data_IF_713143098351
#
_entry.id   IF_713143098351
#
_cell.length_a   1.000
_cell.length_b   1.000
_cell.length_c   1.000
_cell.angle_alpha   90.00
_cell.angle_beta   90.00
_cell.angle_gamma   90.00
#
_symmetry.space_group_name_H-M   'P 1'
#
loop_
_entity.id
_entity.type
_entity.pdbx_description
1 polymer ?
#
# COMPACT_ATOMS: atom_id res chain seq x y z
N UNK A 1 -21.33 -2.05 13.07
CA UNK A 1 -20.48 -3.08 13.54
C UNK A 1 -19.36 -2.86 12.75
N UNK A 2 -18.02 -2.57 13.33
CA UNK A 2 -16.72 -2.90 13.11
C UNK A 2 -16.34 -3.91 13.80
N UNK A 3 -15.55 -5.27 12.70
CA UNK A 3 -14.76 -5.69 13.28
C UNK A 3 -13.38 -5.97 12.53
N UNK A 4 -12.32 -6.14 13.70
CA UNK A 4 -10.99 -6.02 13.11
C UNK A 4 -10.49 -7.80 13.31
N UNK A 5 -9.85 -8.20 12.24
CA UNK A 5 -9.02 -9.73 12.75
C UNK A 5 -7.34 -9.05 12.08
N UNK A 6 -6.53 -9.14 13.42
CA UNK A 6 -5.53 -8.93 13.65
C UNK A 6 -4.11 -10.14 13.58
N UNK A 7 -3.51 -9.89 12.63
CA UNK A 7 -2.56 -10.90 12.57
C UNK A 7 -1.07 -10.83 12.72
N UNK A 8 -0.63 -10.87 13.67
CA UNK A 8 0.78 -11.26 13.98
C UNK A 8 1.74 -12.42 13.29
N UNK A 9 2.86 -12.00 12.49
CA UNK A 9 3.94 -13.19 11.78
C UNK A 9 5.33 -13.30 12.61
N UNK A 10 5.57 -14.54 12.87
CA UNK A 10 6.95 -14.92 13.83
C UNK A 10 8.08 -14.22 13.43
N UNK A 11 8.22 -14.12 11.76
CA UNK A 11 9.43 -13.73 10.81
C UNK A 11 9.27 -12.76 10.46
N UNK A 12 8.43 -12.09 10.45
CA UNK A 12 8.16 -10.53 9.59
C UNK A 12 7.65 -9.23 10.51
N UNK A 13 8.38 -8.68 10.39
CA UNK A 13 7.86 -6.92 11.31
C UNK A 13 6.63 -6.81 10.15
N UNK A 14 5.37 -7.45 10.63
CA UNK A 14 4.27 -6.93 9.88
C UNK A 14 3.34 -7.74 10.25
N UNK A 15 2.30 -6.30 10.67
CA UNK A 15 1.44 -6.75 11.24
C UNK A 15 -0.25 -6.49 10.37
N UNK A 16 -0.60 -7.47 10.45
CA UNK A 16 -2.27 -7.56 8.68
C UNK A 16 -3.37 -7.20 9.86
N UNK A 17 -3.85 -6.22 9.81
CA UNK A 17 -5.38 -5.74 9.99
C UNK A 17 -6.46 -5.54 8.77
N UNK A 18 -6.99 -7.02 9.03
CA UNK A 18 -8.33 -7.21 7.99
C UNK A 18 -9.94 -6.14 8.91
N UNK A 19 -10.35 -5.42 7.87
CA UNK A 19 -11.61 -5.36 8.49
C UNK A 19 -12.48 -5.44 7.98
N UNK A 20 -13.72 -6.06 8.76
CA UNK A 20 -14.96 -6.29 8.48
C UNK A 20 -15.83 -5.09 8.91
N UNK A 21 -16.58 -4.39 8.14
CA UNK A 21 -17.55 -3.35 8.73
C UNK A 21 -18.77 -3.27 7.57
N UNK A 22 -19.95 -3.55 8.75
CA UNK A 22 -21.39 -3.35 8.52
C UNK A 22 -21.68 -1.67 8.67
N UNK A 23 -21.89 -1.23 7.53
CA UNK A 23 -22.27 0.21 7.26
C UNK A 23 -23.45 0.84 7.38
N UNK A 24 -23.93 1.91 7.89
CA UNK A 24 -25.16 2.17 7.47
C UNK A 24 -25.29 3.80 8.06
N UNK A 25 -24.24 4.49 8.07
CA UNK A 25 -24.25 5.56 8.21
C UNK A 25 -24.19 6.58 7.46
N UNK A 26 -24.77 8.12 7.68
CA UNK A 26 -25.11 9.53 6.91
C UNK A 26 -24.13 10.38 7.22
N UNK A 27 -23.22 11.18 6.10
CA UNK A 27 -22.70 12.48 6.30
C UNK A 27 -21.98 11.84 7.45
N UNK A 28 -21.28 10.61 7.35
CA UNK A 28 -19.99 10.35 8.22
C UNK A 28 -18.45 10.05 7.61
N UNK A 29 -17.81 10.63 8.12
CA UNK A 29 -15.83 9.67 8.07
C UNK A 29 -15.21 9.25 8.61
N UNK A 30 -15.75 7.72 8.49
CA UNK A 30 -14.81 6.74 9.28
C UNK A 30 -13.52 6.70 8.86
N UNK A 31 -12.10 6.91 9.95
CA UNK A 31 -11.03 6.90 9.96
C UNK A 31 -10.72 6.13 10.85
N UNK A 32 -8.91 5.72 10.50
CA UNK A 32 -8.14 5.31 11.12
C UNK A 32 -6.84 6.00 11.48
N UNK A 33 -6.26 6.03 12.67
CA UNK A 33 -5.33 7.26 12.71
C UNK A 33 -4.15 6.25 13.59
N UNK A 34 -3.01 6.16 12.86
CA UNK A 34 -1.69 5.51 13.88
C UNK A 34 -0.90 6.49 14.49
N UNK A 35 -0.73 6.86 15.54
CA UNK A 35 0.48 7.48 16.24
C UNK A 35 2.01 7.04 15.90
N UNK A 36 2.67 7.52 15.72
CA UNK A 36 3.85 7.63 15.40
C UNK A 36 5.30 8.31 15.95
N UNK A 37 5.98 7.61 16.88
CA UNK A 37 7.08 8.69 17.52
C UNK A 37 7.96 8.72 16.17
N UNK A 38 8.09 9.66 15.13
CA UNK A 38 8.84 9.72 14.18
C UNK A 38 8.80 11.19 13.73
N UNK A 39 10.15 12.09 14.05
CA UNK A 39 10.62 13.45 13.88
C UNK A 39 10.88 13.93 12.02
N UNK A 40 10.09 13.69 11.35
CA UNK A 40 10.63 14.01 10.10
C UNK A 40 9.96 15.27 9.41
N UNK A 41 9.94 16.23 8.46
CA UNK A 41 9.54 17.37 7.55
C UNK A 41 8.57 16.85 6.55
N UNK A 42 8.71 15.28 6.00
CA UNK A 42 8.78 14.90 4.93
C UNK A 42 7.77 13.38 4.75
N UNK A 43 7.00 13.09 4.62
CA UNK A 43 6.19 11.50 4.45
C UNK A 43 6.33 11.30 2.72
N UNK A 44 6.64 9.99 2.42
CA UNK A 44 6.68 9.12 1.53
C UNK A 44 4.99 8.41 1.49
N UNK A 45 4.79 8.77 -0.19
CA UNK A 45 3.66 8.51 -0.63
C UNK A 45 3.72 7.62 -2.28
N UNK A 46 3.39 6.62 -2.72
CA UNK A 46 3.25 5.55 -3.60
C UNK A 46 2.34 6.27 -4.35
N UNK A 47 2.83 6.82 -5.69
CA UNK A 47 1.63 7.58 -6.86
C UNK A 47 2.05 6.35 -8.07
N UNK A 48 1.11 6.06 -9.09
CA UNK A 48 1.26 5.63 -10.33
C UNK A 48 2.61 5.19 -10.92
N UNK A 49 3.46 4.28 -10.88
CA UNK A 49 4.75 4.11 -10.93
C UNK A 49 5.63 5.05 -10.38
N UNK A 50 5.52 4.90 -9.07
CA UNK A 50 6.43 5.61 -8.46
C UNK A 50 6.28 6.10 -7.16
N UNK A 51 6.90 6.96 -6.37
CA UNK A 51 6.52 8.08 -5.22
C UNK A 51 6.73 9.44 -5.25
N UNK A 52 6.00 10.02 -4.22
CA UNK A 52 6.25 11.39 -3.86
C UNK A 52 6.33 11.68 -2.61
N UNK A 53 7.69 12.48 -2.04
CA UNK A 53 7.14 13.16 -0.92
C UNK A 53 6.27 14.48 -0.68
N UNK A 54 6.00 14.40 0.68
CA UNK A 54 4.95 15.47 0.87
C UNK A 54 4.88 15.88 2.29
N UNK A 55 4.78 17.55 2.60
CA UNK A 55 5.56 17.37 4.14
C UNK A 55 4.31 17.45 4.77
N UNK A 56 4.80 17.07 5.88
CA UNK A 56 3.88 16.62 7.67
C UNK A 56 3.34 18.04 8.20
N UNK A 57 3.16 19.18 7.97
CA UNK A 57 3.30 20.18 8.67
C UNK A 57 2.10 20.95 7.34
N UNK A 58 1.55 22.41 7.91
CA UNK A 58 0.73 23.30 7.82
C UNK A 58 1.23 24.22 7.87
N UNK A 59 2.93 24.86 7.26
CA UNK A 59 3.09 25.89 6.83
C UNK A 59 2.76 27.28 6.04
N UNK A 60 2.34 26.17 5.37
CA UNK A 60 1.72 27.35 4.26
C UNK A 60 0.09 26.92 4.07
N UNK A 61 -0.57 28.01 3.83
CA UNK A 61 -1.93 28.11 2.77
C UNK A 61 -1.81 26.82 1.81
N UNK A 62 -0.68 26.54 1.30
CA UNK A 62 -0.93 24.97 0.20
C UNK A 62 -0.84 23.63 1.19
N UNK A 63 0.06 23.67 2.47
CA UNK A 63 -0.09 22.63 2.80
C UNK A 63 -1.31 22.34 3.52
N UNK A 64 -1.98 23.40 4.12
CA UNK A 64 -2.83 23.57 4.81
C UNK A 64 -4.50 23.25 4.09
N UNK A 65 -4.14 23.46 2.99
CA UNK A 65 -4.97 22.73 1.69
C UNK A 65 -5.30 21.06 1.10
N UNK A 66 -4.02 20.42 1.73
CA UNK A 66 -3.47 19.42 1.60
C UNK A 66 -3.84 18.65 2.41
N UNK A 67 -5.35 19.09 3.41
CA UNK A 67 -5.33 18.28 4.73
C UNK A 67 -5.56 16.61 4.35
N UNK A 68 -5.96 16.50 3.21
CA UNK A 68 -6.35 14.92 2.68
C UNK A 68 -5.75 15.15 1.44
N UNK A 69 -4.93 13.42 0.80
CA UNK A 69 -4.48 13.30 -0.26
C UNK A 69 -4.38 11.91 -0.84
N UNK A 70 -4.28 11.41 -1.77
CA UNK A 70 -3.82 10.11 -2.38
C UNK A 70 -3.03 9.63 -2.57
N UNK A 71 -3.18 8.17 -2.19
CA UNK A 71 -1.92 7.24 -1.94
C UNK A 71 -2.30 5.55 -2.57
N UNK A 72 -1.50 5.03 -2.88
CA UNK A 72 -1.90 3.97 -3.59
C UNK A 72 -1.93 2.87 -2.65
N UNK A 73 -0.37 1.69 -3.04
CA UNK A 73 -0.32 0.60 -2.03
C UNK A 73 0.26 0.77 -0.81
N UNK A 74 1.00 2.31 -0.12
CA UNK A 74 1.68 1.82 0.40
C UNK A 74 1.83 3.71 0.85
N UNK A 75 2.28 4.48 2.16
CA UNK A 75 2.57 5.48 2.72
C UNK A 75 3.25 5.40 3.08
N UNK A 76 4.90 5.44 3.91
CA UNK A 76 5.74 5.82 4.62
C UNK A 76 6.00 7.14 5.54
N UNK A 77 6.17 7.10 6.93
CA UNK A 77 6.88 8.05 7.42
C UNK A 77 7.86 7.90 8.50
N UNK A 78 9.05 7.90 7.82
CA UNK A 78 10.27 7.40 8.48
C UNK A 78 11.06 8.80 8.96
N UNK A 79 12.29 8.84 9.73
CA UNK A 79 13.61 9.04 10.02
C UNK A 79 14.42 8.26 9.79
N UNK A 80 16.24 8.63 9.90
CA UNK A 80 17.19 7.84 9.91
C UNK A 80 17.15 6.69 10.17
N UNK A 81 17.27 6.53 11.38
CA UNK A 81 17.18 5.66 12.50
C UNK A 81 15.83 4.43 11.92
N UNK A 82 14.76 4.68 11.95
CA UNK A 82 13.62 4.05 11.90
C UNK A 82 12.18 4.78 11.36
N UNK A 83 11.50 3.93 10.80
CA UNK A 83 9.95 4.35 10.49
C UNK A 83 8.98 3.18 10.62
N UNK A 84 7.64 3.54 9.89
CA UNK A 84 6.49 3.11 9.80
C UNK A 84 5.97 3.01 8.18
N UNK A 85 6.20 2.01 7.71
CA UNK A 85 5.27 1.99 6.73
C UNK A 85 3.76 1.14 6.74
N UNK A 86 2.89 1.93 6.26
CA UNK A 86 1.45 1.54 6.00
C UNK A 86 0.89 0.99 4.93
N UNK A 87 0.79 0.20 4.87
CA UNK A 87 0.06 -0.66 3.45
C UNK A 87 -1.53 -0.66 3.01
N UNK A 88 -2.18 -0.43 2.24
CA UNK A 88 -3.25 -1.20 2.01
C UNK A 88 -3.87 -1.49 0.68
N UNK A 89 -4.47 -2.19 0.75
CA UNK A 89 -5.56 -2.56 -1.10
C UNK A 89 -6.14 -1.79 -1.63
N UNK A 90 -7.17 -0.71 -0.70
CA UNK A 90 -7.78 -0.37 -1.39
C UNK A 90 -8.80 1.11 -0.82
N UNK A 91 -7.73 1.70 0.20
CA UNK A 91 -8.28 3.05 0.66
C UNK A 91 -7.31 3.75 0.61
N UNK A 92 -7.73 5.17 -0.50
CA UNK A 92 -6.50 5.77 -0.93
C UNK A 92 -6.65 7.18 -0.30
N UNK A 93 -7.61 7.81 0.71
CA UNK A 93 -7.34 9.04 0.87
C UNK A 93 -6.57 8.91 2.37
N UNK A 94 -5.45 9.82 2.21
CA UNK A 94 -4.49 9.58 3.54
C UNK A 94 -4.15 10.64 4.13
N UNK A 95 -3.64 10.84 5.28
CA UNK A 95 -2.98 12.34 5.61
C UNK A 95 -1.64 11.66 6.31
N UNK A 96 -0.64 12.46 6.54
CA UNK A 96 0.55 12.60 7.50
C UNK A 96 1.16 13.56 8.37
N UNK A 97 0.59 13.76 9.69
CA UNK A 97 0.65 15.09 9.79
C UNK A 97 0.85 14.87 11.64
N UNK A 98 2.05 15.97 11.74
CA UNK A 98 2.23 15.42 13.74
C UNK A 98 2.47 14.27 13.78
N UNK A 99 3.28 13.38 13.03
CA UNK A 99 3.62 12.18 13.72
C UNK A 99 2.49 10.91 13.58
N UNK A 100 0.99 11.64 13.22
CA UNK A 100 0.38 10.36 12.79
C UNK A 100 -0.05 9.97 11.43
N UNK A 101 0.00 9.06 10.82
CA UNK A 101 -0.73 8.70 9.71
C UNK A 101 -1.73 8.23 10.08
N UNK A 102 -2.72 8.75 8.52
CA UNK A 102 -3.95 8.66 9.11
C UNK A 102 -4.53 8.04 7.82
N UNK A 103 -5.58 6.71 7.15
CA UNK A 103 -6.23 6.49 6.41
C UNK A 103 -7.86 6.60 6.52
N UNK A 104 -8.33 7.10 5.77
CA UNK A 104 -10.15 7.39 5.20
C UNK A 104 -9.96 6.07 4.87
N UNK A 105 -11.67 5.76 5.72
CA UNK A 105 -11.70 3.82 5.52
C UNK A 105 -13.18 4.66 4.99
N UNK A 106 -13.90 5.21 5.12
CA UNK A 106 -15.26 5.13 4.46
C UNK A 106 -15.72 6.47 4.55
N UNK A 107 -16.71 7.18 3.48
CA UNK A 107 -17.02 8.67 3.35
C UNK A 107 -18.66 8.45 3.12
N UNK A 108 -20.09 7.94 4.01
CA UNK A 108 -20.75 8.13 3.71
C UNK A 108 -22.22 9.36 3.17
N UNK A 109 -21.37 9.60 1.76
CA UNK A 109 -21.46 11.20 0.88
C UNK A 109 -23.30 10.77 0.77
N UNK A 110 -24.13 11.56 0.60
CA UNK A 110 -25.16 11.72 0.19
C UNK A 110 -26.13 12.35 -1.10
N UNK A 111 -24.13 12.88 -1.90
CA UNK A 111 -24.84 12.75 -3.18
C UNK A 111 -23.46 12.74 -4.11
N UNK A 112 -23.46 12.10 -5.20
CA UNK A 112 -24.85 11.95 -6.47
C UNK A 112 -25.67 10.81 -5.53
N UNK A 113 -25.29 9.97 -4.48
CA UNK A 113 -25.75 9.17 -4.16
C UNK A 113 -26.20 9.16 -3.15
N UNK A 114 -26.96 9.01 -2.24
CA UNK A 114 -27.81 9.08 -0.96
C UNK A 114 -27.61 8.15 -0.03
N UNK A 115 -27.07 6.79 -0.69
CA UNK A 115 -26.97 5.54 0.05
C UNK A 115 -25.77 5.22 -0.23
N UNK A 116 -24.62 6.17 -0.47
CA UNK A 116 -23.07 5.85 -0.95
C UNK A 116 -22.67 5.16 0.60
N UNK A 117 -21.98 4.22 0.46
CA UNK A 117 -21.06 3.56 1.49
C UNK A 117 -21.88 2.85 2.47
N UNK A 118 -23.56 2.70 1.57
CA UNK A 118 -24.13 2.02 3.34
C UNK A 118 -24.15 0.52 2.52
N UNK A 119 -23.08 -0.55 3.28
CA UNK A 119 -23.32 -2.45 2.80
C UNK A 119 -22.18 -2.75 3.41
N UNK A 120 -21.81 -3.39 3.45
CA UNK A 120 -20.59 -4.64 3.83
C UNK A 120 -19.67 -4.46 3.03
N UNK A 121 -18.35 -3.38 3.57
CA UNK A 121 -16.74 -3.51 3.38
C UNK A 121 -15.95 -4.64 3.85
N UNK A 122 -15.26 -4.93 3.18
CA UNK A 122 -13.91 -5.47 3.95
C UNK A 122 -12.71 -5.67 2.92
N UNK A 123 -11.57 -4.94 4.01
CA UNK A 123 -10.41 -4.55 3.20
C UNK A 123 -9.42 -4.71 4.82
N UNK A 124 -7.56 -4.65 3.85
CA UNK A 124 -7.00 -5.12 4.50
C UNK A 124 -6.18 -3.76 4.55
N UNK A 125 -5.36 -3.35 5.88
CA UNK A 125 -3.97 -2.68 5.90
C UNK A 125 -3.23 -3.13 6.89
N UNK A 126 -2.41 -2.80 6.68
CA UNK A 126 -0.84 -3.54 7.38
C UNK A 126 0.43 -2.50 8.03
N UNK A 127 0.65 -2.77 9.01
CA UNK A 127 1.69 -1.88 9.71
C UNK A 127 2.95 -2.55 9.88
N UNK A 128 4.16 -1.98 9.15
CA UNK A 128 5.16 -2.44 9.00
C UNK A 128 6.44 -1.23 9.35
N UNK A 129 6.24 -1.62 10.82
CA UNK A 129 7.80 -0.71 11.52
C UNK A 129 8.72 -1.58 10.93
N UNK A 130 9.80 -0.30 10.50
CA UNK A 130 11.28 -0.62 10.00
C UNK A 130 12.44 -0.04 10.79
N UNK A 131 13.28 -0.51 10.50
CA UNK A 131 15.09 -0.22 10.86
C UNK A 131 15.50 0.68 9.85
N UNK A 132 15.98 1.94 9.52
CA UNK A 132 16.47 2.47 8.60
C UNK A 132 15.28 3.06 7.51
N UNK A 133 15.65 3.54 6.48
CA UNK A 133 14.61 3.95 5.10
C UNK A 133 13.35 2.60 4.58
N UNK A 134 12.73 3.34 4.14
CA UNK A 134 11.92 1.99 3.71
C UNK A 134 12.22 1.32 2.34
N UNK A 135 13.12 2.04 1.53
CA UNK A 135 13.71 1.32 0.53
C UNK A 135 14.36 -0.01 0.97
N UNK A 136 15.41 0.31 2.26
CA UNK A 136 16.04 -0.92 2.69
C UNK A 136 15.31 -2.29 3.33
N UNK A 137 13.91 -1.95 3.36
CA UNK A 137 13.05 -2.78 4.09
C UNK A 137 11.50 -3.66 3.20
N UNK A 138 12.09 -3.48 1.93
CA UNK A 138 10.66 -4.45 1.42
C UNK A 138 9.73 -3.71 1.06
N UNK A 139 9.22 -2.55 1.83
CA UNK A 139 8.20 -1.94 1.92
C UNK A 139 7.58 -2.06 0.27
N UNK A 140 7.92 -1.78 -0.73
CA UNK A 140 7.47 -2.05 -1.94
C UNK A 140 6.68 -2.68 -2.67
N UNK A 141 7.45 -3.90 -2.40
CA UNK A 141 7.28 -5.66 -2.09
C UNK A 141 6.55 -6.03 -1.63
N UNK A 142 6.30 -5.73 -0.16
CA UNK A 142 5.25 -6.40 0.71
C UNK A 142 4.27 -5.31 0.30
N UNK A 143 3.68 -4.23 -0.24
CA UNK A 143 2.98 -3.69 -0.62
C UNK A 143 2.21 -4.31 -1.72
N UNK A 144 2.82 -4.89 -2.56
CA UNK A 144 2.48 -6.03 -4.46
C UNK A 144 2.11 -6.99 -3.32
N UNK A 145 2.58 -7.72 -2.41
CA UNK A 145 2.30 -8.71 -2.05
C UNK A 145 0.87 -8.60 -1.21
N UNK A 146 0.33 -7.82 -0.30
CA UNK A 146 -0.98 -7.59 0.08
C UNK A 146 -1.82 -7.48 -1.03
N UNK A 147 -1.42 -6.49 -2.17
CA UNK A 147 -2.36 -6.74 -3.36
C UNK A 147 -2.29 -7.33 -4.47
N UNK A 148 -1.75 -8.17 -4.63
CA UNK A 148 -1.84 -9.15 -5.72
C UNK A 148 -1.18 -10.98 -4.64
N UNK A 149 -2.52 -11.42 -3.84
CA UNK A 149 -1.87 -12.18 -2.87
C UNK A 149 -1.86 -13.69 -3.55
N UNK A 150 -0.92 -14.80 -3.16
CA UNK A 150 -0.68 -15.86 -3.87
C UNK A 150 -1.70 -16.81 -4.03
N UNK A 151 -2.01 -17.32 -4.72
CA UNK A 151 -3.06 -18.20 -5.56
C UNK A 151 -2.34 -19.99 -5.71
N UNK A 152 -2.47 -20.59 -4.16
CA UNK A 152 -2.31 -21.85 -4.08
C UNK A 152 -3.13 -22.88 -4.67
N UNK A 153 -2.72 -23.46 -5.79
CA UNK A 153 -3.34 -24.89 -6.36
C UNK A 153 -2.88 -26.09 -5.71
N UNK A 154 -3.45 -26.95 -5.02
CA UNK A 154 -3.33 -28.67 -5.18
C UNK A 154 -3.28 -29.00 -6.68
N UNK A 155 -1.63 -29.80 -6.25
CA UNK A 155 -1.41 -30.64 -7.33
C UNK A 155 -1.79 -31.62 -7.65
N UNK A 156 -2.26 -32.25 -8.72
CA UNK A 156 -3.71 -32.97 -9.47
C UNK A 156 -2.74 -34.21 -9.91
N UNK A 157 -1.62 -33.81 -10.51
CA UNK A 157 -1.19 -34.91 -11.73
C UNK A 157 0.59 -35.10 -10.81
N UNK A 158 0.48 -36.41 -11.02
CA UNK A 158 2.40 -37.04 -11.03
C UNK A 158 2.95 -36.73 -12.08
N UNK A 159 4.05 -36.77 -12.07
CA UNK A 159 4.70 -36.57 -13.16
C UNK A 159 5.32 -35.34 -13.93
N UNK A 160 5.03 -34.25 -13.28
CA UNK A 160 5.66 -33.18 -13.77
C UNK A 160 7.01 -32.49 -14.06
N UNK A 161 7.75 -32.28 -14.56
CA UNK A 161 9.32 -31.60 -15.36
C UNK A 161 9.61 -30.08 -14.86
N UNK A 162 8.82 -29.42 -14.34
CA UNK A 162 9.40 -28.16 -13.81
C UNK A 162 9.90 -28.62 -13.11
N UNK A 163 10.71 -27.42 -12.50
CA UNK A 163 11.43 -26.64 -11.04
C UNK A 163 10.51 -27.09 -9.81
N UNK A 164 11.10 -27.44 -8.86
CA UNK A 164 10.51 -26.92 -7.68
C UNK A 164 10.28 -24.83 -7.66
N UNK A 165 10.91 -24.35 -8.15
CA UNK A 165 10.64 -23.22 -8.05
C UNK A 165 10.96 -22.62 -9.59
N UNK A 166 10.65 -21.42 -10.13
CA UNK A 166 10.55 -20.67 -12.01
C UNK A 166 10.23 -20.12 -11.68
N UNK A 167 10.66 -18.52 -12.29
CA UNK A 167 9.99 -17.35 -12.19
C UNK A 167 10.71 -17.44 -14.14
N UNK A 168 9.34 -17.05 -14.77
CA UNK A 168 9.70 -16.50 -16.13
C UNK A 168 10.40 -15.00 -16.79
N UNK A 169 10.56 -14.10 -15.54
CA UNK A 169 11.38 -13.05 -15.87
C UNK A 169 11.59 -12.72 -14.93
N UNK A 170 13.07 -12.02 -14.43
CA UNK A 170 13.58 -11.21 -13.11
C UNK A 170 14.25 -9.77 -13.68
N UNK A 171 14.60 -9.12 -12.74
CA UNK A 171 15.21 -8.29 -12.50
C UNK A 171 16.01 -8.39 -11.45
N UNK A 172 17.54 -7.91 -11.23
CA UNK A 172 18.46 -7.63 -10.60
C UNK A 172 18.59 -6.66 -9.55
N UNK A 173 18.37 -5.70 -9.79
CA UNK A 173 17.89 -5.17 -9.02
C UNK A 173 16.93 -4.13 -8.17
N UNK A 174 17.00 -3.93 -6.51
CA UNK A 174 16.31 -3.97 -5.91
C UNK A 174 15.11 -3.27 -6.14
N UNK A 175 15.18 -1.63 -6.90
CA UNK A 175 14.60 -1.17 -7.13
C UNK A 175 13.73 -0.71 -8.40
N UNK A 176 13.77 -1.81 -9.00
CA UNK A 176 12.76 -1.71 -10.84
C UNK A 176 12.21 -2.73 -9.95
N UNK A 177 10.39 -1.99 -10.72
CA UNK A 177 9.30 -3.32 -10.30
C UNK A 177 9.32 -3.96 -11.83
N UNK A 178 8.51 -5.11 -12.14
CA UNK A 178 8.19 -6.10 -12.78
C UNK A 178 6.79 -5.61 -13.02
N UNK A 179 6.04 -4.38 -13.38
CA UNK A 179 4.48 -4.47 -12.43
C UNK A 179 3.58 -5.17 -13.62
N UNK A 180 4.32 -5.31 -15.17
CA UNK A 180 3.60 -6.54 -15.83
C UNK A 180 4.22 -7.13 -16.57
N UNK A 181 3.48 -8.59 -16.92
CA UNK A 181 4.27 -9.33 -18.35
C UNK A 181 2.64 -9.86 -18.74
N UNK A 182 2.63 -9.38 -20.40
CA UNK A 182 1.51 -9.60 -21.16
C UNK A 182 2.03 -9.81 -22.37
N UNK A 183 1.01 -10.53 -23.33
CA UNK A 183 0.77 -10.72 -24.70
C UNK A 183 0.91 -8.77 -25.32
N UNK A 184 1.23 -9.11 -26.61
CA UNK A 184 1.34 -7.89 -27.04
C UNK A 184 -0.33 -7.87 -27.81
N UNK A 185 -0.44 -6.48 -28.20
CA UNK A 185 -1.79 -6.45 -28.60
C UNK A 185 -2.01 -6.96 -30.03
N UNK A 186 -0.65 -6.91 -31.58
CA UNK A 186 -0.69 -7.33 -32.36
C UNK A 186 -0.60 -9.00 -32.88
N UNK A 187 -0.75 -9.46 -31.46
CA UNK A 187 -0.35 -10.87 -31.47
C UNK A 187 1.23 -11.27 -31.29
N UNK A 188 2.26 -10.37 -31.74
CA UNK A 188 3.39 -10.55 -31.17
C UNK A 188 4.73 -10.10 -30.31
N UNK A 189 4.97 -11.15 -29.77
CA UNK A 189 5.71 -10.79 -28.80
C UNK A 189 5.01 -10.72 -27.30
N UNK A 190 6.00 -10.58 -26.26
CA UNK A 190 5.79 -9.97 -25.30
C UNK A 190 6.07 -8.76 -25.07
N UNK A 191 5.32 -8.12 -24.18
CA UNK A 191 5.07 -6.90 -23.55
C UNK A 191 5.77 -6.99 -21.61
N UNK A 192 6.57 -6.15 -21.56
CA UNK A 192 6.93 -6.10 -19.57
C UNK A 192 7.02 -4.71 -19.87
N UNK A 193 6.42 -4.35 -18.61
CA UNK A 193 6.50 -3.32 -18.47
C UNK A 193 7.08 -3.08 -17.14
N UNK A 194 7.88 -1.99 -16.50
CA UNK A 194 8.96 -1.98 -15.49
C UNK A 194 8.91 -0.28 -15.16
N UNK A 195 8.77 -0.08 -13.74
CA UNK A 195 9.24 1.20 -13.30
C UNK A 195 10.36 1.10 -12.05
N UNK A 196 11.06 1.79 -12.29
CA UNK A 196 12.35 2.65 -10.66
C UNK A 196 11.00 3.31 -9.79
N UNK A 197 11.19 2.42 -8.62
CA UNK A 197 10.34 3.36 -7.80
C UNK A 197 11.47 3.75 -6.70
N UNK A 198 12.65 3.65 -6.37
CA UNK A 198 13.61 4.78 -5.32
C UNK A 198 13.67 5.83 -5.60
N UNK A 199 13.09 6.49 -6.89
CA UNK A 199 13.58 7.41 -7.50
C UNK A 199 15.49 7.72 -7.41
N UNK A 200 15.92 6.98 -8.06
CA UNK A 200 17.28 6.34 -8.26
C UNK A 200 17.82 6.25 -9.19
N UNK A 201 19.26 6.49 -10.46
CA UNK A 201 19.43 5.55 -11.34
C UNK A 201 19.77 4.65 -11.19
N UNK A 202 19.25 3.61 -11.82
CA UNK A 202 19.48 2.28 -12.28
C UNK A 202 20.09 1.99 -13.27
N UNK A 203 21.29 0.96 -13.51
CA UNK A 203 21.83 0.30 -14.64
C UNK A 203 21.58 -1.24 -14.71
#
# INVERSE_FOLDING_TARGET
>A
VVTQYISFYRDLYQIDIRNEIDWNEKQVLLRCYFPVDVHTDEATYEIQYGNVKRPTHYNTSWDDARFEVCAHKWIDLSEDGYGLSVLNDCKYGCDIHNGRVGLTMLKSAIFPNPDADKEHHSFTWSLCPHVGRWQENDTVAKAYALNNPYQATRKTNEGGTLPKSYSLVSVDVPNVIIETVKKAEDGEGTIIRMYECWNRRSK
#
